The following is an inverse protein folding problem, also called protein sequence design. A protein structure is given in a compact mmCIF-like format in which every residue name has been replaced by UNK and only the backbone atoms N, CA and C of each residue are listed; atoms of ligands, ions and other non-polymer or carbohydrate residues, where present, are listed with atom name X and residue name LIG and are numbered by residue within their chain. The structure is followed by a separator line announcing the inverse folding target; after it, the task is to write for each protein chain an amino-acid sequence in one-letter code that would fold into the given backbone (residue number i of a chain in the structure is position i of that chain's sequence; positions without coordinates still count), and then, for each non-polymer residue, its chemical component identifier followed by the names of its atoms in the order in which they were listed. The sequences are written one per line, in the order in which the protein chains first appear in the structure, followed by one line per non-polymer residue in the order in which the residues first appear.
data_IF_020868197043
#
_entry.id   IF_020868197043
#
_cell.length_a   1.000
_cell.length_b   1.000
_cell.length_c   1.000
_cell.angle_alpha   90.00
_cell.angle_beta   90.00
_cell.angle_gamma   90.00
#
_symmetry.space_group_name_H-M   'P 1'
#
loop_
_entity.id
_entity.type
_entity.pdbx_description
1 polymer ?
#
# COMPACT_ATOMS: atom_id res chain seq x y z
N UNK A 1 -12.86 7.79 13.67
CA UNK A 1 -13.13 7.68 12.23
C UNK A 1 -12.21 6.55 11.99
N UNK A 2 -13.21 5.60 10.86
CA UNK A 2 -12.99 4.51 10.33
C UNK A 2 -12.54 5.11 8.97
N UNK A 3 -10.87 5.46 8.59
CA UNK A 3 -10.40 5.70 7.70
C UNK A 3 -9.19 4.63 7.19
N UNK A 4 -9.24 4.80 5.96
CA UNK A 4 -8.22 3.54 5.37
C UNK A 4 -6.43 4.53 5.65
N UNK A 5 -6.70 5.61 5.54
CA UNK A 5 -5.00 5.75 6.31
C UNK A 5 -4.88 5.36 8.07
N UNK A 6 -5.97 5.45 8.53
CA UNK A 6 -5.90 4.66 10.13
C UNK A 6 -5.73 3.23 10.09
N UNK A 7 -6.51 2.47 9.39
CA UNK A 7 -6.25 1.20 8.53
C UNK A 7 -4.96 0.63 8.45
N UNK A 8 -4.08 1.97 7.35
CA UNK A 8 -2.71 1.50 7.13
C UNK A 8 -1.85 1.76 7.64
N UNK A 9 -2.28 2.69 8.93
CA UNK A 9 -1.25 3.20 10.09
C UNK A 9 -1.09 1.48 11.03
N UNK A 10 -2.39 0.83 10.84
CA UNK A 10 -1.93 -0.25 12.30
C UNK A 10 -1.32 -1.58 11.21
N UNK A 11 -0.91 -1.03 10.02
CA UNK A 11 0.16 -2.37 9.25
C UNK A 11 1.59 -2.46 9.47
N UNK A 12 2.17 -3.61 10.03
CA UNK A 12 3.66 -3.29 10.66
C UNK A 12 4.04 -2.90 9.32
N UNK A 13 5.25 -2.03 8.98
CA UNK A 13 6.20 -1.75 8.54
C UNK A 13 5.28 -0.59 6.99
N UNK A 14 4.31 -0.55 7.18
CA UNK A 14 3.68 1.26 7.24
C UNK A 14 3.74 2.16 8.37
N UNK A 15 4.42 3.52 7.07
CA UNK A 15 4.69 4.14 7.61
C UNK A 15 3.86 5.70 7.19
N UNK A 16 2.85 6.16 7.64
CA UNK A 16 1.72 7.05 7.20
C UNK A 16 2.13 8.61 7.95
N UNK A 17 2.28 9.60 6.70
CA UNK A 17 2.71 11.10 7.66
C UNK A 17 1.32 11.84 6.47
N UNK A 18 0.08 12.20 7.39
CA UNK A 18 -0.25 13.09 6.55
C UNK A 18 -1.13 12.19 5.36
N UNK A 19 -0.90 12.84 4.09
CA UNK A 19 -1.44 11.75 2.89
C UNK A 19 -0.41 11.37 2.12
N UNK A 20 0.69 10.86 2.85
CA UNK A 20 1.81 10.23 2.32
C UNK A 20 2.18 8.85 2.74
N UNK A 21 2.02 7.84 2.39
CA UNK A 21 2.00 6.29 2.55
C UNK A 21 3.07 5.35 2.05
N UNK A 22 4.30 5.11 2.66
CA UNK A 22 5.29 4.56 2.39
C UNK A 22 5.52 2.88 3.53
N UNK A 23 5.91 2.30 2.69
CA UNK A 23 6.30 0.59 3.12
C UNK A 23 7.65 0.60 3.38
N UNK A 24 8.49 0.36 4.62
CA UNK A 24 9.75 0.05 4.78
C UNK A 24 10.15 -1.07 4.36
N UNK A 25 10.88 -1.26 3.54
CA UNK A 25 11.73 -2.87 3.00
C UNK A 25 13.31 -3.01 3.60
N UNK A 26 13.57 -4.15 3.48
CA UNK A 26 15.19 -4.39 4.64
C UNK A 26 16.43 -3.27 3.27
N UNK A 27 15.97 -2.78 2.28
CA UNK A 27 17.01 -2.33 1.44
C UNK A 27 16.50 -0.85 1.01
N UNK A 28 15.90 0.05 2.02
CA UNK A 28 15.17 1.23 1.24
C UNK A 28 16.23 2.29 2.20
N UNK A 29 17.25 2.42 0.93
CA UNK A 29 18.31 3.19 1.18
C UNK A 29 17.97 4.66 0.90
N UNK A 30 16.89 5.27 0.32
CA UNK A 30 16.39 6.56 0.13
C UNK A 30 15.22 6.57 -0.25
N UNK A 31 14.03 6.99 1.00
CA UNK A 31 12.80 6.70 0.84
C UNK A 31 12.26 8.12 0.25
N UNK A 32 11.98 8.28 -1.03
CA UNK A 32 10.96 9.16 -1.83
C UNK A 32 10.00 8.95 -2.78
N UNK A 33 10.16 7.11 -2.61
CA UNK A 33 9.20 6.56 -3.71
C UNK A 33 8.25 6.03 -3.12
N UNK A 34 6.85 6.65 -3.47
CA UNK A 34 5.28 5.72 -3.18
C UNK A 34 4.91 3.80 -3.53
N UNK A 35 4.14 3.40 -2.45
CA UNK A 35 4.95 2.13 -3.26
C UNK A 35 3.10 1.97 -3.96
N UNK A 36 3.53 0.74 -4.47
CA UNK A 36 2.26 0.28 -5.76
C UNK A 36 1.18 -0.11 -5.01
N UNK A 37 0.31 0.30 -5.20
CA UNK A 37 -0.88 -0.09 -4.88
C UNK A 37 -1.65 -0.82 -5.58
N UNK A 38 -2.03 -2.24 -4.79
CA UNK A 38 -3.14 -3.24 -5.22
C UNK A 38 -5.08 -2.99 -4.56
N UNK A 39 -5.73 -3.49 -5.91
CA UNK A 39 -7.26 -3.42 -5.35
C UNK A 39 -8.09 -4.89 -5.63
N UNK A 40 -7.98 -5.57 -4.92
CA UNK A 40 -8.08 -7.07 -4.92
C UNK A 40 -7.10 -8.08 -5.92
N UNK A 41 -5.65 -7.31 -5.97
CA UNK A 41 -4.62 -7.66 -6.59
C UNK A 41 -4.10 -6.88 -7.83
N UNK A 42 -5.48 -6.67 -8.62
CA UNK A 42 -5.18 -5.50 -9.75
C UNK A 42 -4.27 -4.27 -9.45
N UNK A 43 -3.21 -3.90 -10.22
CA UNK A 43 -2.66 -2.85 -9.75
C UNK A 43 -3.54 -1.39 -10.16
N UNK A 44 -3.25 -0.77 -8.95
CA UNK A 44 -4.24 0.69 -8.93
C UNK A 44 -2.89 1.78 -9.20
N UNK A 45 -3.32 2.08 -10.55
CA UNK A 45 -2.66 3.47 -10.92
C UNK A 45 -2.58 4.81 -10.38
N UNK A 46 -3.57 4.92 -9.68
CA UNK A 46 -4.56 6.52 -9.03
C UNK A 46 -3.90 6.74 -7.77
N UNK A 47 -2.72 5.87 -7.34
CA UNK A 47 -2.17 6.43 -5.69
C UNK A 47 -2.99 6.21 -4.59
N UNK A 48 -2.59 6.55 -3.52
CA UNK A 48 -3.01 6.83 -2.30
C UNK A 48 -4.35 7.60 -2.75
N UNK A 49 -4.17 8.86 -3.21
CA UNK A 49 -5.29 9.81 -3.45
C UNK A 49 -6.40 9.50 -4.29
N UNK A 50 -6.49 8.91 -5.03
CA UNK A 50 -7.48 8.17 -5.62
C UNK A 50 -8.05 6.71 -5.17
N UNK A 51 -7.21 6.33 -4.34
CA UNK A 51 -7.41 4.88 -3.67
C UNK A 51 -8.77 6.07 -2.14
N UNK A 52 -8.16 6.82 -1.52
CA UNK A 52 -9.02 7.39 -0.41
C UNK A 52 -10.36 8.18 -0.83
N UNK A 53 -10.37 8.22 -2.34
CA UNK A 53 -11.68 9.22 -2.94
C UNK A 53 -12.43 8.38 -3.86
N UNK A 54 -12.08 6.93 -3.90
CA UNK A 54 -12.47 6.02 -4.95
C UNK A 54 -13.31 4.51 -3.65
N UNK A 55 -12.67 4.27 -2.90
CA UNK A 55 -12.77 3.23 -2.25
C UNK A 55 -13.26 3.95 -0.63
N UNK A 56 -14.56 3.26 -0.43
CA UNK A 56 -15.02 3.58 1.01
C UNK A 56 -14.23 2.53 2.01
N UNK A 57 -14.01 3.35 3.18
CA UNK A 57 -12.94 2.32 4.23
C UNK A 57 -14.47 0.91 4.99
N UNK A 58 -15.20 1.09 4.71
CA UNK A 58 -16.34 0.35 4.88
C UNK A 58 -16.44 -0.81 4.09
N UNK A 59 -15.90 -0.80 2.97
CA UNK A 59 -15.72 -1.79 1.90
C UNK A 59 -14.55 -2.86 2.48
N UNK A 60 -13.39 -2.36 2.56
CA UNK A 60 -12.26 -2.85 3.10
C UNK A 60 -12.62 -3.84 3.93
N UNK A 61 -11.88 -5.63 3.69
CA UNK A 61 -12.06 -6.06 4.20
C UNK A 61 -10.70 -7.03 4.68
N UNK A 62 -9.60 -6.36 4.22
CA UNK A 62 -8.25 -6.63 4.66
C UNK A 62 -7.47 -5.82 4.02
N UNK A 63 -6.04 -5.94 4.94
CA UNK A 63 -4.78 -4.72 3.93
C UNK A 63 -3.73 -5.91 4.32
N UNK A 64 -3.20 -5.83 3.11
CA UNK A 64 -1.54 -7.02 2.87
C UNK A 64 -0.73 -5.96 2.81
N UNK A 65 0.38 -6.39 2.84
CA UNK A 65 1.80 -5.62 2.87
C UNK A 65 3.07 -6.21 2.36
N UNK A 66 3.43 -6.66 0.62
CA UNK A 66 4.28 -7.03 0.31
C UNK A 66 5.61 -7.10 0.33
N UNK A 67 6.50 -7.17 1.29
CA UNK A 67 7.71 -6.82 1.11
C UNK A 67 8.94 -7.85 1.17
N UNK A 68 8.84 -9.30 0.63
CA UNK A 68 9.88 -10.36 0.22
C UNK A 68 10.06 -10.25 -1.34
N UNK A 69 11.53 -10.63 -1.49
CA UNK A 69 11.67 -10.39 -3.08
C UNK A 69 10.92 -11.51 -4.14
N UNK A 70 10.69 -12.18 -3.12
CA UNK A 70 9.37 -13.29 -3.78
C UNK A 70 8.22 -12.83 -4.39
N UNK A 71 7.66 -12.09 -3.42
CA UNK A 71 6.53 -11.21 -3.36
C UNK A 71 6.80 -10.27 -4.55
N UNK A 72 7.70 -9.32 -4.61
CA UNK A 72 7.68 -7.61 -5.10
C UNK A 72 8.24 -8.65 -6.43
N UNK A 73 8.95 -9.68 -6.72
CA UNK A 73 9.08 -9.93 -7.94
C UNK A 73 8.09 -9.94 -9.34
N UNK A 74 7.03 -10.56 -8.57
CA UNK A 74 5.39 -10.76 -9.25
C UNK A 74 5.69 -8.99 -10.16
N UNK A 75 5.86 -8.20 -9.29
CA UNK A 75 5.25 -6.44 -9.53
C UNK A 75 6.79 -5.71 -10.98
N UNK A 76 7.77 -6.49 -10.62
CA UNK A 76 9.24 -6.31 -11.56
C UNK A 76 9.18 -4.46 -10.24
N UNK A 77 9.88 -3.47 -11.27
CA UNK A 77 10.73 -2.56 -10.78
C UNK A 77 9.37 -1.48 -9.94
N UNK A 78 8.12 -1.65 -10.26
CA UNK A 78 7.03 -0.68 -9.46
C UNK A 78 7.02 -1.20 -7.94
N UNK A 79 7.18 -2.95 -8.24
CA UNK A 79 6.94 -3.16 -6.69
C UNK A 79 8.16 -3.28 -5.63
N UNK A 80 8.96 -2.46 -6.25
CA UNK A 80 10.35 -2.75 -5.36
C UNK A 80 10.53 -1.53 -4.24
N UNK A 81 9.86 -0.83 -4.23
CA UNK A 81 9.59 0.30 -2.89
C UNK A 81 8.05 -0.62 -2.57
N UNK A 82 7.51 -1.61 -2.47
CA UNK A 82 6.69 -2.05 -1.61
C UNK A 82 5.88 -1.82 -2.27
N UNK A 83 4.66 -3.32 -2.22
CA UNK A 83 3.37 -2.77 -2.66
C UNK A 83 2.66 -3.31 -1.77
N UNK A 84 1.23 -2.59 -1.15
CA UNK A 84 0.34 -2.68 -0.55
C UNK A 84 -1.35 -3.02 -1.24
N UNK A 85 -1.98 -4.07 -0.86
CA UNK A 85 -2.71 -4.94 -1.48
C UNK A 85 -4.18 -4.26 -0.70
N UNK A 86 -5.18 -3.50 -1.25
CA UNK A 86 -6.41 -4.11 -0.31
C UNK A 86 -7.21 -4.96 -0.98
N UNK A 87 -8.15 -5.70 -0.08
CA UNK A 87 -8.79 -6.23 -0.36
C UNK A 87 -10.76 -6.34 -0.19
N UNK A 88 -10.97 -5.78 -0.84
CA UNK A 88 -12.59 -5.14 -0.62
C UNK A 88 -13.60 -6.63 -0.34
N UNK A 89 -14.65 -6.53 0.47
CA UNK A 89 -15.92 -7.31 0.68
C UNK A 89 -16.79 -7.52 -0.70
#
# INVERSE_FOLDING_TARGET
EISILNMLQRVPGVTVRGNVVRVFGPNSFSNTTEPLFLINGAVYSGGLSGILGSINPDDVKSIEVYKTPAELGLYGARGANGVINIILR
#
